data_IF_477749545475
#
_entry.id   IF_477749545475
#
_cell.length_a   1.000
_cell.length_b   1.000
_cell.length_c   1.000
_cell.angle_alpha   90.00
_cell.angle_beta   90.00
_cell.angle_gamma   90.00
#
_symmetry.space_group_name_H-M   'P 1'
#
loop_
_entity.id
_entity.type
_entity.pdbx_description
1 polymer ?
#
# COMPACT_ATOMS: atom_id res chain seq x y z
N UNK A 1 -5.35 -6.15 -10.62
CA UNK A 1 -4.97 -7.12 -9.70
C UNK A 1 -3.36 -7.86 -10.80
N UNK A 2 -2.18 -7.17 -10.68
CA UNK A 2 -1.26 -8.19 -11.87
C UNK A 2 -0.17 -8.75 -10.97
N UNK A 3 0.02 -7.54 -9.85
CA UNK A 3 1.53 -8.16 -9.50
C UNK A 3 1.11 -7.90 -7.87
N UNK A 4 0.10 -8.46 -7.31
CA UNK A 4 -0.02 -8.49 -6.17
C UNK A 4 -0.30 -9.97 -5.22
N UNK A 5 0.44 -10.54 -6.35
CA UNK A 5 0.16 -12.09 -5.02
C UNK A 5 0.96 -12.70 -4.71
N UNK A 6 0.50 -13.15 -3.16
CA UNK A 6 1.34 -13.43 -2.07
C UNK A 6 1.15 -14.80 -1.43
N UNK A 7 2.32 -15.27 -0.95
CA UNK A 7 2.47 -16.54 0.06
C UNK A 7 2.04 -16.50 1.25
N UNK A 8 1.06 -15.46 1.63
CA UNK A 8 0.72 -15.49 3.21
C UNK A 8 -0.18 -16.98 3.70
N UNK A 9 -1.44 -17.01 3.21
CA UNK A 9 -2.56 -18.72 3.28
C UNK A 9 -2.25 -19.25 2.41
N UNK A 10 -3.51 -20.17 2.99
CA UNK A 10 -3.80 -21.18 2.07
C UNK A 10 -3.85 -21.48 0.64
N UNK A 11 -4.45 -20.38 0.19
CA UNK A 11 -4.63 -20.08 -1.45
C UNK A 11 -3.47 -19.77 -1.77
N UNK A 12 -2.62 -19.05 -0.97
CA UNK A 12 -1.01 -18.79 -1.52
C UNK A 12 -0.59 -19.60 -1.53
N UNK A 13 -0.47 -20.57 -0.46
CA UNK A 13 0.34 -21.84 -0.59
C UNK A 13 0.79 -22.39 -2.27
N UNK A 14 -0.71 -22.45 -2.77
CA UNK A 14 -1.06 -23.10 -3.88
C UNK A 14 -0.37 -22.29 -4.76
N UNK A 15 -0.60 -21.03 -5.03
CA UNK A 15 -0.10 -19.78 -5.85
C UNK A 15 2.08 -19.96 -5.90
N UNK A 16 2.38 -20.15 -4.81
CA UNK A 16 3.37 -20.42 -4.46
C UNK A 16 4.31 -21.32 -4.64
N UNK A 17 3.86 -23.13 -4.40
CA UNK A 17 3.75 -23.80 -5.26
C UNK A 17 4.04 -23.97 -6.80
N UNK A 18 2.93 -23.60 -7.11
CA UNK A 18 3.02 -23.69 -8.43
C UNK A 18 3.83 -22.64 -9.41
N UNK A 19 4.25 -21.08 -9.09
CA UNK A 19 5.27 -20.36 -9.85
C UNK A 19 6.21 -20.28 -10.00
N UNK A 20 6.98 -21.33 -9.09
CA UNK A 20 8.58 -21.76 -9.36
C UNK A 20 9.09 -19.97 -9.06
N UNK A 21 8.83 -19.03 -8.38
CA UNK A 21 8.80 -17.75 -8.59
C UNK A 21 9.12 -16.95 -9.64
N UNK A 22 8.50 -17.66 -10.88
CA UNK A 22 8.76 -16.63 -12.19
C UNK A 22 8.08 -15.57 -12.16
N UNK A 23 8.44 -14.67 -12.43
CA UNK A 23 7.26 -13.30 -12.79
C UNK A 23 6.02 -13.59 -13.12
N UNK A 24 6.08 -14.16 -14.43
CA UNK A 24 4.81 -14.68 -15.01
C UNK A 24 3.63 -15.21 -14.67
N UNK A 25 4.62 -16.21 -13.77
CA UNK A 25 3.63 -17.09 -12.93
C UNK A 25 2.83 -16.80 -11.47
N UNK A 26 3.48 -15.50 -11.00
CA UNK A 26 2.69 -14.75 -9.60
C UNK A 26 1.47 -13.95 -10.47
N UNK A 27 2.02 -13.30 -11.62
CA UNK A 27 1.25 -12.43 -12.59
C UNK A 27 -0.06 -13.15 -12.87
N UNK A 28 -0.10 -14.27 -13.70
CA UNK A 28 -1.08 -14.82 -13.54
C UNK A 28 -1.84 -15.90 -12.43
N UNK A 29 -1.38 -16.08 -11.20
CA UNK A 29 -1.60 -16.87 -10.14
C UNK A 29 -3.12 -16.66 -9.71
N UNK A 30 -3.76 -15.27 -10.00
CA UNK A 30 -5.12 -14.84 -9.92
C UNK A 30 -6.35 -15.50 -10.82
N UNK A 31 -5.52 -16.05 -11.91
CA UNK A 31 -6.47 -16.72 -13.41
C UNK A 31 -6.26 -15.90 -14.12
N UNK A 32 -5.86 -14.14 -13.59
CA UNK A 32 -5.50 -13.13 -14.79
C UNK A 32 -4.49 -13.72 -16.06
N UNK A 33 -4.97 -13.19 -17.14
CA UNK A 33 -3.11 -13.66 -17.93
C UNK A 33 -2.53 -12.34 -18.10
N UNK A 34 -1.57 -12.80 -18.47
CA UNK A 34 -0.01 -11.88 -18.40
C UNK A 34 -0.57 -10.77 -19.37
N UNK A 35 0.31 -9.78 -18.53
CA UNK A 35 -0.26 -8.42 -18.89
C UNK A 35 0.52 -7.47 -19.91
N UNK A 36 -0.19 -6.84 -20.93
CA UNK A 36 0.19 -6.72 -22.14
C UNK A 36 -0.06 -5.27 -22.27
N UNK A 37 0.60 -4.93 -23.30
CA UNK A 37 0.74 -3.09 -23.78
C UNK A 37 -0.71 -2.72 -24.04
N UNK A 38 -1.47 -3.64 -24.78
CA UNK A 38 -2.75 -3.07 -25.38
C UNK A 38 -3.76 -3.26 -24.31
N UNK A 39 -3.73 -4.03 -22.75
CA UNK A 39 -4.67 -3.58 -21.90
C UNK A 39 -4.80 -1.86 -22.10
N UNK A 40 -3.44 -1.56 -21.34
CA UNK A 40 -3.31 -0.20 -20.74
C UNK A 40 -3.38 0.91 -22.04
N UNK A 41 -3.46 0.53 -23.31
CA UNK A 41 -3.93 1.55 -24.36
C UNK A 41 -5.75 1.33 -24.44
N UNK A 42 -6.21 0.09 -24.01
CA UNK A 42 -7.51 -0.04 -24.37
C UNK A 42 -8.15 1.00 -22.84
N UNK A 43 -7.32 0.82 -21.91
CA UNK A 43 -7.76 1.87 -20.61
C UNK A 43 -7.80 3.45 -21.29
N UNK A 44 -6.46 3.60 -21.42
CA UNK A 44 -6.37 5.02 -21.90
C UNK A 44 -7.25 5.43 -22.96
N UNK A 45 -8.10 4.18 -24.02
CA UNK A 45 -8.83 4.58 -24.87
C UNK A 45 -10.40 4.60 -24.55
N UNK A 46 -10.81 4.18 -22.78
CA UNK A 46 -12.25 4.21 -22.02
C UNK A 46 -12.03 5.65 -21.37
N UNK A 47 -10.50 6.42 -21.59
CA UNK A 47 -11.13 7.51 -20.56
C UNK A 47 -10.01 7.64 -19.65
N UNK A 48 -9.61 6.21 -19.23
CA UNK A 48 -8.39 6.40 -17.83
C UNK A 48 -7.42 7.21 -17.91
N UNK A 49 -6.91 7.98 -17.27
CA UNK A 49 -5.69 8.62 -17.03
C UNK A 49 -4.53 8.39 -15.93
N UNK A 50 -4.93 7.27 -15.19
CA UNK A 50 -3.98 6.81 -14.27
C UNK A 50 -3.98 5.43 -13.95
N UNK A 51 -3.15 4.73 -13.71
CA UNK A 51 -3.51 3.05 -12.87
C UNK A 51 -2.55 3.24 -12.05
N UNK A 52 -3.42 2.31 -10.93
CA UNK A 52 -2.44 2.12 -9.62
C UNK A 52 -2.62 1.02 -9.61
N UNK A 53 -1.06 0.61 -9.93
CA UNK A 53 -0.28 -0.72 -9.97
C UNK A 53 0.19 -1.23 -8.47
N UNK A 54 -0.33 -2.33 -7.73
CA UNK A 54 -0.27 -3.12 -6.76
C UNK A 54 0.60 -3.86 -7.04
N UNK A 55 1.64 -4.21 -6.31
CA UNK A 55 3.14 -4.84 -6.36
C UNK A 55 3.00 -5.29 -4.88
N UNK A 56 2.92 -6.83 -4.56
CA UNK A 56 3.61 -7.46 -3.57
C UNK A 56 5.37 -7.69 -3.90
N UNK A 57 6.08 -7.09 -2.61
CA UNK A 57 7.87 -7.42 -2.90
C UNK A 57 8.12 -8.29 -2.29
N UNK A 58 7.77 -9.02 -1.06
CA UNK A 58 8.23 -9.57 0.07
C UNK A 58 8.41 -11.60 -0.56
N UNK A 59 7.94 -12.07 -1.60
CA UNK A 59 8.23 -12.71 -2.67
C UNK A 59 9.42 -12.89 -3.18
N UNK A 60 9.65 -11.72 -3.21
CA UNK A 60 10.40 -11.74 -4.32
C UNK A 60 11.96 -11.04 -3.79
N UNK A 61 12.07 -10.83 -2.33
CA UNK A 61 12.99 -9.97 -1.14
C UNK A 61 14.11 -11.25 -0.96
N UNK A 62 15.24 -11.61 -1.55
CA UNK A 62 15.97 -12.66 -1.02
C UNK A 62 15.49 -13.88 -2.18
N UNK A 63 17.18 -14.50 -1.80
CA UNK A 63 16.89 -16.56 -2.42
C UNK A 63 16.80 -17.46 -1.81
N UNK A 64 16.54 -16.65 -0.81
CA UNK A 64 16.78 -18.06 0.45
C UNK A 64 14.47 -18.46 0.82
N UNK A 65 14.28 -17.41 0.55
CA UNK A 65 12.60 -17.55 1.36
C UNK A 65 12.05 -18.52 1.68
N UNK A 66 12.38 -19.06 -0.26
CA UNK A 66 11.18 -20.83 -1.11
C UNK A 66 11.88 -21.72 -1.00
N UNK A 67 13.45 -21.89 -0.93
CA UNK A 67 14.23 -22.50 -1.07
C UNK A 67 13.91 -24.37 -0.53
N UNK A 68 13.17 -23.84 0.81
CA UNK A 68 13.16 -25.62 1.86
C UNK A 68 11.91 -25.63 2.00
N UNK A 69 11.03 -25.87 1.16
CA UNK A 69 9.50 -26.11 1.98
C UNK A 69 8.53 -27.26 1.52
N UNK A 70 8.90 -28.18 2.62
CA UNK A 70 7.97 -29.27 2.73
C UNK A 70 7.00 -28.34 4.00
N UNK A 71 7.16 -27.10 4.55
CA UNK A 71 6.02 -25.79 5.18
C UNK A 71 5.87 -25.04 3.74
N UNK A 72 4.92 -24.92 3.63
CA UNK A 72 3.98 -23.96 2.74
C UNK A 72 3.33 -22.42 3.27
N UNK A 73 3.92 -22.24 4.64
CA UNK A 73 3.40 -21.09 5.50
C UNK A 73 4.55 -20.11 5.77
N UNK A 74 4.00 -19.09 4.74
CA UNK A 74 5.23 -18.16 5.35
C UNK A 74 4.99 -17.52 6.24
N UNK A 75 6.03 -17.20 7.13
CA UNK A 75 6.00 -16.39 8.46
C UNK A 75 7.13 -15.47 8.76
N UNK A 76 7.01 -14.38 8.87
CA UNK A 76 7.97 -13.25 9.12
C UNK A 76 9.07 -13.61 10.13
N UNK A 77 8.77 -14.67 10.66
CA UNK A 77 9.44 -15.10 12.08
C UNK A 77 10.37 -16.39 11.56
N UNK A 78 10.10 -17.00 10.79
CA UNK A 78 10.54 -18.33 10.45
C UNK A 78 11.62 -18.24 8.85
N UNK A 79 10.85 -17.58 8.06
CA UNK A 79 12.10 -16.73 7.21
C UNK A 79 12.49 -15.32 6.68
N UNK A 80 13.55 -15.08 7.46
CA UNK A 80 14.22 -13.32 7.38
C UNK A 80 14.21 -13.07 6.15
N UNK A 81 13.99 -11.95 5.84
CA UNK A 81 13.84 -11.30 4.46
C UNK A 81 15.36 -10.57 3.97
N UNK A 82 16.32 -10.85 3.28
CA UNK A 82 17.20 -10.15 3.33
C UNK A 82 16.80 -8.82 2.12
N UNK A 83 15.99 -8.05 2.00
CA UNK A 83 15.62 -6.96 1.05
C UNK A 83 15.89 -6.62 0.22
N UNK A 84 17.01 -7.97 -0.27
CA UNK A 84 17.00 -7.69 -1.82
C UNK A 84 16.43 -8.30 -2.87
N UNK A 85 15.57 -7.36 -3.22
CA UNK A 85 14.44 -7.58 -4.93
C UNK A 85 15.36 -8.44 -5.54
N UNK A 86 14.77 -9.50 -6.39
CA UNK A 86 14.57 -10.05 -7.27
C UNK A 86 14.78 -9.55 -8.71
N UNK A 87 16.10 -9.57 -9.49
CA UNK A 87 16.06 -8.71 -10.19
C UNK A 87 15.27 -8.95 -11.57
N UNK A 88 14.67 -10.40 -11.82
CA UNK A 88 13.47 -10.63 -12.74
C UNK A 88 12.36 -10.28 -12.02
N UNK A 89 12.10 -9.84 -10.97
CA UNK A 89 10.86 -9.25 -10.64
C UNK A 89 10.76 -7.71 -10.72
N UNK A 90 12.27 -7.06 -9.95
CA UNK A 90 12.00 -5.85 -10.75
C UNK A 90 12.20 -5.02 -12.50
N UNK A 91 12.93 -6.14 -13.11
CA UNK A 91 12.83 -5.95 -14.54
C UNK A 91 10.97 -5.75 -14.64
N UNK A 92 10.55 -7.17 -14.36
CA UNK A 92 8.80 -7.34 -14.67
C UNK A 92 7.72 -6.03 -14.29
N UNK A 93 8.12 -5.20 -12.91
CA UNK A 93 7.81 -4.50 -12.65
C UNK A 93 8.10 -3.15 -13.32
N UNK A 94 8.94 -2.80 -14.02
CA UNK A 94 9.58 -2.21 -15.02
C UNK A 94 9.06 -2.10 -16.25
N UNK A 95 8.96 -3.01 -16.53
CA UNK A 95 8.05 -3.28 -17.82
C UNK A 95 6.55 -2.46 -17.96
N UNK A 96 6.38 -3.50 -16.85
CA UNK A 96 4.27 -2.88 -16.41
C UNK A 96 4.30 -1.39 -16.31
N UNK A 97 5.32 -0.92 -15.85
CA UNK A 97 5.23 0.61 -15.82
C UNK A 97 5.42 1.46 -17.26
N UNK A 98 6.87 1.09 -17.71
CA UNK A 98 6.66 1.33 -18.72
C UNK A 98 5.49 1.58 -19.93
N UNK A 99 5.06 0.23 -19.86
CA UNK A 99 3.58 0.22 -20.73
C UNK A 99 2.49 0.96 -20.01
N UNK A 100 2.31 1.53 -18.83
CA UNK A 100 0.97 2.32 -17.93
C UNK A 100 1.99 3.98 -18.69
N UNK A 101 3.20 4.26 -18.51
CA UNK A 101 3.86 5.48 -18.78
C UNK A 101 4.14 6.06 -20.39
N UNK A 102 4.05 5.00 -21.57
CA UNK A 102 3.89 4.71 -22.98
C UNK A 102 2.73 5.46 -23.17
N UNK A 103 1.60 5.57 -22.58
CA UNK A 103 0.10 5.68 -22.72
C UNK A 103 -0.30 6.93 -22.22
N UNK A 104 0.55 7.49 -21.92
CA UNK A 104 0.37 8.62 -21.43
C UNK A 104 -0.54 9.08 -20.15
N UNK A 105 -0.12 7.92 -19.44
CA UNK A 105 -0.90 7.51 -17.83
C UNK A 105 0.10 8.11 -16.66
N UNK A 106 -0.82 7.98 -15.51
CA UNK A 106 -0.08 7.92 -14.57
C UNK A 106 -0.05 6.98 -13.99
N UNK A 107 1.24 6.57 -13.51
CA UNK A 107 1.00 5.11 -12.79
C UNK A 107 1.64 5.64 -10.79
N UNK A 108 0.83 4.91 -10.40
CA UNK A 108 0.96 4.67 -9.06
C UNK A 108 1.26 3.90 -8.42
N UNK A 109 2.43 3.16 -7.89
CA UNK A 109 3.37 1.81 -7.37
C UNK A 109 3.37 1.82 -6.63
N UNK A 110 2.99 1.16 -5.82
CA UNK A 110 2.87 0.93 -4.50
C UNK A 110 3.41 -0.72 -3.74
N UNK A 111 3.84 -0.44 -1.92
CA UNK A 111 4.10 -1.87 -1.73
C UNK A 111 2.81 -2.18 -1.24
N UNK A 112 2.05 -3.74 -1.59
CA UNK A 112 0.56 -3.63 -1.62
C UNK A 112 0.28 -5.35 -0.45
N UNK A 113 0.46 -6.25 -0.66
CA UNK A 113 0.01 -7.05 0.28
C UNK A 113 1.59 -7.68 1.21
N UNK A 114 2.65 -6.66 1.71
CA UNK A 114 3.30 -6.65 2.26
C UNK A 114 2.96 -6.35 4.03
N UNK A 115 1.46 -5.65 3.51
CA UNK A 115 0.52 -4.99 4.49
C UNK A 115 -0.36 -6.13 4.36
N UNK A 116 -1.27 -6.02 5.37
CA UNK A 116 -2.68 -6.68 5.72
C UNK A 116 -2.56 -7.56 7.32
N UNK A 117 -3.09 -8.90 6.87
CA UNK A 117 -3.41 -9.19 8.25
C UNK A 117 -1.88 -9.92 8.82
N UNK A 118 -1.82 -9.98 9.83
CA UNK A 118 -0.23 -10.15 10.84
C UNK A 118 0.17 -11.89 10.53
N UNK A 119 -0.03 -12.54 9.94
CA UNK A 119 -0.10 -13.97 9.66
C UNK A 119 0.83 -13.90 8.12
N UNK A 120 0.08 -13.25 7.32
CA UNK A 120 0.30 -12.99 5.90
C UNK A 120 1.16 -11.47 5.68
N UNK A 121 1.31 -10.14 6.53
CA UNK A 121 2.64 -9.48 6.03
C UNK A 121 3.11 -9.31 6.88
N UNK A 122 4.47 -8.67 6.94
CA UNK A 122 5.46 -8.36 7.57
C UNK A 122 5.76 -6.89 7.72
N UNK A 123 5.10 -6.10 7.52
CA UNK A 123 4.65 -4.85 7.93
C UNK A 123 3.44 -4.28 8.55
N UNK A 124 3.89 -4.65 9.81
CA UNK A 124 2.41 -4.51 10.85
C UNK A 124 2.83 -2.96 11.58
N UNK A 125 1.85 -2.40 12.08
CA UNK A 125 1.46 -1.29 12.56
C UNK A 125 1.73 -1.57 13.75
N UNK A 126 2.73 -1.50 14.84
CA UNK A 126 3.46 -1.63 16.28
C UNK A 126 4.89 -1.63 16.27
N UNK A 127 5.18 -0.78 16.81
CA UNK A 127 6.43 -0.17 17.62
C UNK A 127 7.61 -1.12 17.42
N UNK A 128 7.55 -2.07 17.56
CA UNK A 128 9.16 -3.39 17.91
C UNK A 128 8.74 -3.85 16.60
N UNK A 129 7.65 -4.06 15.74
CA UNK A 129 8.03 -4.15 14.31
C UNK A 129 8.56 -3.29 13.69
N UNK A 130 8.05 -2.24 13.88
CA UNK A 130 8.80 -0.78 12.92
C UNK A 130 10.14 -1.30 12.72
N UNK A 131 10.37 -0.97 14.78
CA UNK A 131 12.03 -0.65 14.79
C UNK A 131 13.04 -2.09 14.20
N UNK A 132 12.30 -3.23 14.27
CA UNK A 132 12.75 -4.75 13.21
C UNK A 132 13.03 -4.45 11.96
N UNK A 133 12.06 -3.55 11.43
CA UNK A 133 12.06 -3.66 9.97
C UNK A 133 11.92 -2.53 9.20
N UNK A 134 12.42 -1.18 10.25
CA UNK A 134 12.75 0.00 9.36
C UNK A 134 13.89 -0.53 8.76
N UNK A 135 14.92 -0.42 8.61
CA UNK A 135 16.01 -0.94 7.79
C UNK A 135 15.99 -1.75 6.68
N UNK A 136 14.81 -2.61 6.21
CA UNK A 136 14.48 -3.68 5.65
C UNK A 136 13.61 -2.27 4.72
N UNK A 137 12.47 -1.90 5.17
CA UNK A 137 11.64 -0.85 4.49
C UNK A 137 12.39 -0.02 4.08
N UNK A 138 13.71 0.61 4.68
CA UNK A 138 14.43 1.57 3.55
C UNK A 138 14.59 0.88 2.65
N UNK A 139 15.78 -0.23 2.76
CA UNK A 139 16.52 -0.95 2.04
C UNK A 139 15.43 -1.05 0.21
N UNK A 140 13.88 -1.43 0.97
CA UNK A 140 13.22 -1.64 -0.48
C UNK A 140 12.66 -0.47 -1.22
N UNK A 141 12.28 0.40 -0.64
CA UNK A 141 11.87 1.81 -0.95
C UNK A 141 13.24 2.51 -1.54
N UNK A 142 14.58 2.20 -1.02
CA UNK A 142 15.78 2.67 -1.97
C UNK A 142 16.03 2.01 -3.16
N UNK A 143 15.62 0.76 -3.29
CA UNK A 143 16.26 0.13 -4.50
C UNK A 143 14.80 0.21 -5.36
N UNK A 144 13.49 0.56 -4.89
CA UNK A 144 12.32 0.72 -6.33
C UNK A 144 12.94 2.26 -6.62
N UNK A 145 13.11 3.26 -5.68
CA UNK A 145 13.30 4.59 -6.17
C UNK A 145 14.68 4.67 -6.77
N UNK A 146 15.54 4.14 -6.82
CA UNK A 146 17.01 3.95 -7.57
C UNK A 146 16.19 3.65 -8.89
N UNK A 147 15.54 2.36 -8.91
CA UNK A 147 15.35 2.13 -10.67
C UNK A 147 14.70 2.57 -11.34
N UNK A 148 13.86 3.48 -10.25
CA UNK A 148 12.74 4.20 -11.38
C UNK A 148 13.18 5.42 -11.25
N UNK A 149 14.76 6.74 -11.22
CA UNK A 149 14.82 7.35 -10.46
C UNK A 149 14.77 8.41 -11.65
N UNK A 150 15.14 8.00 -13.18
CA UNK A 150 14.96 8.71 -14.22
C UNK A 150 13.34 9.36 -14.30
N UNK A 151 12.59 8.56 -14.22
CA UNK A 151 11.30 8.61 -14.30
C UNK A 151 10.76 10.10 -14.15
N UNK A 152 9.50 10.42 -14.95
CA UNK A 152 8.96 12.23 -14.81
C UNK A 152 7.95 11.96 -13.93
N UNK A 153 7.21 12.92 -13.87
CA UNK A 153 6.09 13.48 -12.84
C UNK A 153 5.24 12.23 -12.98
N UNK A 154 5.09 11.61 -13.89
CA UNK A 154 3.64 10.56 -13.93
C UNK A 154 3.81 9.21 -13.30
N UNK A 155 4.99 9.06 -12.84
CA UNK A 155 5.95 8.11 -12.22
C UNK A 155 5.11 8.32 -10.53
N UNK A 156 4.36 7.68 -9.59
CA UNK A 156 4.17 8.35 -8.33
C UNK A 156 4.37 7.16 -7.49
N UNK A 157 4.70 7.60 -5.97
CA UNK A 157 4.85 6.22 -5.21
C UNK A 157 4.14 6.02 -4.32
N UNK A 158 3.57 5.12 -3.99
CA UNK A 158 2.86 4.49 -2.67
C UNK A 158 3.65 3.94 -1.39
N UNK A 159 3.62 4.54 -0.85
CA UNK A 159 4.41 4.13 0.42
C UNK A 159 3.93 2.69 0.87
N UNK A 160 2.64 2.16 1.18
CA UNK A 160 2.47 1.04 1.31
C UNK A 160 0.39 0.77 1.38
N UNK A 161 0.27 -0.29 1.54
CA UNK A 161 -1.53 -0.48 1.14
C UNK A 161 -1.90 -0.27 2.37
N UNK A 162 -2.66 -1.13 3.03
CA UNK A 162 -3.28 -1.46 4.09
C UNK A 162 -2.81 -1.92 5.31
N UNK A 163 -2.11 -1.17 5.60
CA UNK A 163 -1.34 -1.94 7.55
C UNK A 163 -2.08 -1.78 8.48
N UNK A 164 -2.36 -2.93 8.95
CA UNK A 164 -2.75 -2.98 10.23
C UNK A 164 -2.05 -3.22 11.15
N UNK A 165 -2.73 -3.02 12.75
CA UNK A 165 -2.12 -3.71 13.85
C UNK A 165 -1.84 -4.91 13.57
N UNK A 166 -1.31 -5.31 15.09
CA UNK A 166 -0.98 -6.71 15.79
C UNK A 166 -2.42 -7.55 15.93
N UNK A 167 -3.39 -6.92 15.87
CA UNK A 167 -4.75 -7.81 16.03
C UNK A 167 -5.24 -7.44 14.80
N UNK A 168 -5.11 -7.45 14.06
CA UNK A 168 -5.75 -7.42 12.71
C UNK A 168 -6.99 -6.84 12.59
N UNK A 169 -6.85 -5.28 13.37
CA UNK A 169 -8.06 -4.41 13.08
C UNK A 169 -8.40 -3.17 12.25
N UNK A 170 -9.47 -3.65 11.70
CA UNK A 170 -9.38 -2.38 10.31
C UNK A 170 -9.99 -1.76 10.21
N UNK A 171 -10.90 -1.20 11.22
CA UNK A 171 -11.57 0.10 11.17
C UNK A 171 -10.70 1.32 11.74
N UNK A 172 -10.06 1.34 13.11
CA UNK A 172 -9.11 1.69 13.75
C UNK A 172 -8.27 0.52 14.72
N UNK A 173 -6.97 1.40 14.79
CA UNK A 173 -6.31 0.52 15.57
C UNK A 173 -6.78 -0.03 17.16
N UNK A 174 -6.50 -0.84 17.68
CA UNK A 174 -6.74 -1.89 18.18
C UNK A 174 -8.35 -2.42 18.83
N UNK A 175 -9.09 -2.39 17.62
CA UNK A 175 -10.33 -2.65 17.54
C UNK A 175 -10.56 -4.04 18.43
N UNK A 176 -10.26 -4.80 17.70
CA UNK A 176 -9.84 -6.16 18.15
C UNK A 176 -8.95 -6.65 19.40
N UNK A 177 -8.27 -5.57 19.82
CA UNK A 177 -7.22 -6.05 21.16
C UNK A 177 -8.00 -6.86 22.06
N UNK A 178 -7.36 -7.83 23.16
CA UNK A 178 -7.86 -8.41 23.71
C UNK A 178 -8.19 -8.02 25.09
N UNK A 179 -9.58 -7.95 25.69
CA UNK A 179 -10.19 -6.95 26.30
C UNK A 179 -11.02 -6.23 25.93
N UNK A 180 -10.88 -5.79 24.76
CA UNK A 180 -11.57 -4.58 23.99
C UNK A 180 -10.48 -3.69 23.43
N UNK A 181 -10.89 -2.52 22.98
CA UNK A 181 -10.29 -1.00 22.92
C UNK A 181 -9.11 -0.87 23.46
N UNK A 182 -7.69 -0.91 23.31
CA UNK A 182 -6.80 -0.32 23.94
C UNK A 182 -5.73 0.97 23.59
N UNK A 183 -6.43 2.23 24.34
CA UNK A 183 -5.20 3.19 23.76
C UNK A 183 -3.83 3.54 23.98
N UNK A 184 -3.31 2.75 24.46
CA UNK A 184 -2.36 2.14 24.29
C UNK A 184 -1.50 1.45 23.22
N UNK A 185 -2.35 0.76 22.98
CA UNK A 185 -1.73 -0.55 22.04
C UNK A 185 -2.00 0.68 20.35
N UNK A 186 -3.55 1.17 20.61
CA UNK A 186 -3.67 1.99 19.30
C UNK A 186 -2.75 3.39 19.19
N UNK A 187 -2.16 3.81 20.05
CA UNK A 187 -1.49 5.60 19.88
C UNK A 187 -0.03 4.68 19.87
N UNK A 188 0.53 3.27 19.64
CA UNK A 188 1.77 2.03 19.26
C UNK A 188 1.68 2.13 17.91
N UNK A 189 0.55 1.77 17.50
CA UNK A 189 0.20 1.36 16.02
C UNK A 189 0.37 2.91 15.23
N UNK A 190 -0.68 3.78 15.66
CA UNK A 190 -0.37 5.12 15.24
C UNK A 190 0.73 5.58 14.97
N UNK A 191 1.79 5.40 15.67
CA UNK A 191 2.96 5.99 15.97
C UNK A 191 3.99 5.20 14.78
N UNK A 192 3.26 3.82 14.99
CA UNK A 192 4.39 2.80 13.82
C UNK A 192 3.93 3.41 12.26
N UNK A 193 2.78 4.19 11.97
CA UNK A 193 2.02 4.18 10.56
C UNK A 193 2.78 5.54 10.47
N UNK A 194 2.74 6.75 11.20
CA UNK A 194 3.80 7.84 10.99
C UNK A 194 5.45 7.23 11.38
N UNK A 195 6.02 6.94 11.66
CA UNK A 195 7.31 6.28 11.28
C UNK A 195 7.84 5.66 9.83
N UNK A 196 6.78 4.77 9.38
CA UNK A 196 6.69 4.11 8.41
C UNK A 196 6.27 5.23 7.05
N UNK A 197 5.70 5.84 7.74
CA UNK A 197 5.40 7.38 6.37
C UNK A 197 6.59 7.76 6.20
N UNK A 198 7.18 8.88 7.30
CA UNK A 198 8.56 9.19 7.38
C UNK A 198 9.51 8.69 6.74
N UNK A 199 9.74 7.50 7.39
CA UNK A 199 10.72 6.60 6.86
C UNK A 199 10.61 6.12 5.12
N UNK A 200 9.90 5.79 4.37
CA UNK A 200 8.93 6.18 3.20
C UNK A 200 9.35 7.33 2.10
N UNK A 201 9.23 8.34 3.00
CA UNK A 201 9.83 10.04 2.41
C UNK A 201 11.10 10.26 2.52
N UNK A 202 11.62 9.94 3.30
CA UNK A 202 13.38 9.95 3.74
C UNK A 202 14.04 8.83 3.03
N UNK A 203 13.71 7.62 2.45
CA UNK A 203 14.07 6.76 1.83
C UNK A 203 13.94 7.39 0.15
N UNK A 204 12.98 7.72 -0.27
CA UNK A 204 12.22 7.59 -1.53
C UNK A 204 13.66 9.22 -1.96
N UNK A 205 13.25 10.51 -0.99
CA UNK A 205 14.31 11.28 -1.36
C UNK A 205 15.92 11.29 -1.23
N UNK A 206 16.59 10.42 -0.15
CA UNK A 206 17.85 10.42 -0.26
C UNK A 206 18.36 9.98 -1.30
N UNK A 207 17.48 9.37 -2.47
CA UNK A 207 17.76 8.57 -3.76
C UNK A 207 18.34 9.70 -4.89
N UNK A 208 17.83 10.80 -4.30
CA UNK A 208 17.62 12.24 -5.24
C UNK A 208 17.70 12.16 -7.18
N UNK A 209 18.24 12.78 -7.36
CA UNK A 209 17.50 12.91 -9.24
C UNK A 209 15.59 13.45 -9.10
N UNK A 210 14.80 12.84 -9.94
CA UNK A 210 13.46 13.04 -10.17
C UNK A 210 12.89 12.59 -8.73
N UNK A 211 13.62 11.78 -7.91
CA UNK A 211 12.79 11.28 -6.69
C UNK A 211 12.80 12.92 -5.59
N UNK A 212 13.25 13.77 -6.04
CA UNK A 212 13.63 14.77 -4.94
C UNK A 212 12.44 15.43 -5.37
N UNK A 213 11.69 15.56 -6.08
CA UNK A 213 9.95 16.51 -6.51
C UNK A 213 9.31 15.01 -7.00
N UNK A 214 9.19 14.11 -6.87
CA UNK A 214 8.31 12.83 -7.42
C UNK A 214 7.16 13.25 -6.31
N UNK A 215 5.70 13.45 -6.65
CA UNK A 215 4.96 12.84 -5.79
C UNK A 215 4.29 11.70 -5.35
N UNK A 216 4.64 11.58 -3.87
CA UNK A 216 4.56 10.84 -2.88
C UNK A 216 3.20 10.27 -2.53
N UNK A 217 3.09 9.07 -2.40
CA UNK A 217 1.27 8.64 -1.51
C UNK A 217 1.93 8.26 -0.50
N UNK A 218 1.24 8.81 0.85
CA UNK A 218 1.14 8.26 1.75
C UNK A 218 -0.35 7.72 2.54
N UNK A 219 -0.10 6.47 3.58
CA UNK A 219 -1.73 6.22 3.51
C UNK A 219 -2.22 5.85 4.93
N UNK A 220 -3.07 6.33 5.35
CA UNK A 220 -3.53 6.19 6.92
C UNK A 220 -3.31 4.88 7.37
N UNK A 221 -3.47 4.51 8.55
CA UNK A 221 -4.25 3.51 9.35
C UNK A 221 -5.08 2.83 8.56
N UNK A 222 -4.42 1.78 8.45
CA UNK A 222 -5.46 0.44 6.85
C UNK A 222 -6.19 1.23 6.02
N UNK A 223 -6.03 2.20 5.32
CA UNK A 223 -6.54 2.70 4.58
C UNK A 223 -7.45 3.25 4.98
N UNK A 224 -8.10 3.55 6.37
CA UNK A 224 -9.54 4.02 6.24
C UNK A 224 -10.19 4.97 5.96
N UNK A 225 -11.50 5.11 5.95
CA UNK A 225 -11.65 6.44 5.55
C UNK A 225 -12.63 6.99 6.10
N UNK A 226 -12.40 6.70 7.50
CA UNK A 226 -13.08 7.45 8.41
C UNK A 226 -14.66 7.21 8.89
N UNK A 227 -14.83 8.14 9.18
CA UNK A 227 -16.30 8.26 9.89
C UNK A 227 -17.68 8.96 8.87
N UNK A 228 -18.28 7.73 8.94
CA UNK A 228 -19.58 8.10 8.07
C UNK A 228 -21.24 8.52 9.17
N UNK A 229 -22.38 8.67 8.79
CA UNK A 229 -23.25 9.04 9.49
C UNK A 229 -23.62 8.11 11.03
N UNK A 230 -23.65 7.11 10.53
CA UNK A 230 -23.57 5.98 11.47
C UNK A 230 -22.71 5.35 12.19
N UNK A 231 -22.62 6.38 13.30
CA UNK A 231 -21.37 6.60 14.38
C UNK A 231 -21.35 5.38 15.59
N UNK A 232 -21.00 3.90 15.16
CA UNK A 232 -21.00 2.76 15.70
C UNK A 232 -19.60 3.23 17.05
N UNK A 233 -18.82 3.65 16.65
CA UNK A 233 -17.44 3.73 17.37
C UNK A 233 -16.69 5.51 17.37
N UNK A 234 -16.65 6.61 18.30
CA UNK A 234 -16.15 7.68 18.21
C UNK A 234 -14.40 7.57 17.83
N UNK A 235 -13.47 6.25 17.59
CA UNK A 235 -12.49 5.82 17.32
C UNK A 235 -12.09 6.14 15.60
N UNK A 236 -13.33 6.14 14.74
CA UNK A 236 -13.28 5.86 13.14
C UNK A 236 -12.79 7.07 12.86
N UNK A 237 -12.64 8.06 13.57
CA UNK A 237 -11.84 9.12 12.61
C UNK A 237 -10.20 9.35 13.41
N UNK A 238 -9.60 8.55 14.81
CA UNK A 238 -8.62 8.27 14.92
C UNK A 238 -7.50 7.94 13.38
N UNK A 239 -7.44 7.01 12.67
CA UNK A 239 -6.76 6.87 11.75
C UNK A 239 -6.36 8.65 10.91
N UNK A 240 -7.39 9.71 10.79
CA UNK A 240 -6.72 10.62 10.84
C UNK A 240 -6.09 11.28 11.60
N UNK A 241 -7.14 11.55 12.55
CA UNK A 241 -6.37 12.98 14.29
C UNK A 241 -4.93 12.24 14.52
N UNK A 242 -4.80 11.22 14.27
CA UNK A 242 -3.10 10.69 14.83
C UNK A 242 -2.67 10.65 13.73
N UNK A 243 -2.99 10.86 12.58
CA UNK A 243 -1.68 10.57 11.49
C UNK A 243 -1.15 11.84 11.39
N UNK A 244 0.03 12.13 11.21
CA UNK A 244 0.79 13.41 11.36
C UNK A 244 1.74 13.13 9.88
N UNK A 245 1.31 14.34 8.97
CA UNK A 245 1.87 14.53 8.17
C UNK A 245 3.74 14.38 7.63
N UNK A 246 4.50 13.44 6.94
CA UNK A 246 5.54 13.27 6.91
C UNK A 246 6.29 15.11 6.76
N UNK A 247 7.45 14.86 7.27
CA UNK A 247 8.33 15.91 7.33
C UNK A 247 8.69 15.53 5.99
N UNK A 248 9.13 16.88 4.74
CA UNK A 248 9.13 16.57 3.55
C UNK A 248 10.11 17.90 2.64
N UNK A 249 11.55 18.09 3.52
CA UNK A 249 12.56 19.18 3.28
C UNK A 249 13.39 18.74 2.52
N UNK A 250 13.67 17.63 1.96
CA UNK A 250 14.36 17.30 0.49
C UNK A 250 13.93 18.29 -0.51
N UNK A 251 12.40 18.44 -0.84
CA UNK A 251 12.00 19.61 -1.92
C UNK A 251 12.83 20.12 -2.29
N UNK A 252 12.96 20.76 -3.66
CA UNK A 252 13.72 21.56 -4.10
C UNK A 252 12.99 22.84 -4.90
N UNK A 253 11.66 22.29 -5.35
CA UNK A 253 10.60 23.70 -6.31
C UNK A 253 9.91 24.60 -5.24
N UNK A 254 9.75 24.20 -4.07
CA UNK A 254 8.99 25.02 -3.53
C UNK A 254 7.70 25.03 -3.25
N UNK A 255 7.62 23.23 -4.36
CA UNK A 255 5.92 22.47 -4.19
C UNK A 255 5.61 21.87 -3.06
N UNK A 256 5.02 21.31 -2.80
CA UNK A 256 4.30 20.25 -1.87
C UNK A 256 4.03 19.31 -2.69
N UNK A 257 4.13 18.00 -2.60
CA UNK A 257 4.91 16.60 -3.07
C UNK A 257 3.99 15.48 -2.43
N UNK A 258 3.52 15.61 -1.72
CA UNK A 258 2.68 14.62 -0.40
C UNK A 258 1.37 14.52 -0.96
N UNK A 259 0.56 13.16 -1.09
CA UNK A 259 -0.45 13.11 -1.44
C UNK A 259 -1.21 11.82 0.08
N UNK A 260 -2.37 12.15 0.25
CA UNK A 260 -2.85 11.56 1.81
C UNK A 260 -3.89 10.35 0.56
N UNK A 261 -3.66 8.82 0.87
CA UNK A 261 -4.14 8.08 0.28
C UNK A 261 -5.74 7.53 1.49
N UNK A 262 -6.59 6.91 1.05
CA UNK A 262 -7.97 6.11 1.67
C UNK A 262 -8.26 5.53 0.70
N UNK A 263 -8.95 4.26 1.60
CA UNK A 263 -9.50 3.02 0.40
C UNK A 263 -11.27 3.62 0.81
N UNK A 264 -11.96 3.41 -0.22
CA UNK A 264 -13.51 3.37 -0.18
C UNK A 264 -14.49 2.40 -0.80
N UNK A 265 -14.99 1.23 0.19
CA UNK A 265 -15.37 0.37 -0.13
C UNK A 265 -17.23 0.12 -0.08
N UNK A 266 -18.33 0.32 -0.86
CA UNK A 266 -19.12 0.18 -0.48
C UNK A 266 -19.98 -0.83 -0.29
N UNK A 267 -20.58 -0.65 1.14
CA UNK A 267 -20.71 -1.83 2.03
C UNK A 267 -22.57 -2.57 1.63
N UNK A 268 -23.24 -2.04 1.12
CA UNK A 268 -24.58 -1.93 0.96
C UNK A 268 -24.89 -1.74 -0.29
N UNK A 269 -25.53 -2.68 -1.25
CA UNK A 269 -26.00 -2.70 -3.00
C UNK A 269 -27.36 -2.43 -3.01
N UNK A 270 -28.14 -3.29 -1.78
CA UNK A 270 -29.43 -3.70 -1.57
C UNK A 270 -30.59 -2.31 -1.98
N UNK A 271 -29.40 -1.18 -0.84
CA UNK A 271 -30.26 0.07 -0.69
C UNK A 271 -29.13 0.89 -1.37
N UNK A 272 -29.31 1.76 -2.16
CA UNK A 272 -28.82 2.51 -3.07
C UNK A 272 -29.26 3.86 -2.65
N UNK A 273 -30.30 3.69 -1.70
CA UNK A 273 -30.47 4.94 -1.43
C UNK A 273 -29.16 5.02 0.21
N UNK A 274 -29.45 4.43 0.81
CA UNK A 274 -28.66 4.20 2.03
C UNK A 274 -27.15 4.39 2.17
N UNK A 275 -26.58 3.75 0.58
CA UNK A 275 -25.66 3.84 0.43
C UNK A 275 -24.77 5.10 -0.18
N UNK A 276 -25.79 5.97 -1.11
CA UNK A 276 -25.77 6.99 -1.18
C UNK A 276 -25.14 7.91 -0.22
N UNK A 277 -26.15 7.63 1.00
CA UNK A 277 -25.84 8.52 1.81
C UNK A 277 -24.81 8.68 2.94
N UNK A 278 -24.41 7.22 2.78
CA UNK A 278 -23.36 6.56 3.79
C UNK A 278 -21.60 7.55 2.53
N UNK A 279 -21.80 7.45 1.33
CA UNK A 279 -20.64 7.52 0.94
C UNK A 279 -20.85 9.46 0.71
N UNK A 280 -22.28 9.95 0.65
CA UNK A 280 -21.74 11.48 1.18
C UNK A 280 -21.72 12.02 2.41
N UNK A 281 -22.24 11.02 3.09
CA UNK A 281 -21.52 11.26 5.09
C UNK A 281 -19.50 11.10 5.32
N UNK A 282 -19.20 10.44 4.28
CA UNK A 282 -18.32 10.05 4.73
C UNK A 282 -16.97 11.30 3.59
N UNK A 283 -17.66 11.57 2.57
CA UNK A 283 -17.33 12.57 1.75
C UNK A 283 -17.39 13.79 2.88
N UNK A 284 -18.48 14.24 3.12
CA UNK A 284 -18.23 15.26 4.01
C UNK A 284 -17.63 15.24 5.15
N UNK A 285 -17.33 14.23 5.88
CA UNK A 285 -16.54 13.79 7.34
C UNK A 285 -14.79 14.50 6.28
N UNK A 286 -14.54 13.53 5.78
CA UNK A 286 -13.27 13.54 4.99
C UNK A 286 -12.79 15.59 4.49
N UNK A 287 -13.81 15.97 3.66
CA UNK A 287 -14.35 17.60 3.79
C UNK A 287 -13.67 18.47 4.71
N UNK A 288 -14.47 17.64 6.01
CA UNK A 288 -14.20 18.81 7.61
C UNK A 288 -12.41 18.41 7.84
N UNK A 289 -12.07 17.53 7.41
CA UNK A 289 -10.65 17.05 7.87
C UNK A 289 -9.76 17.25 7.33
N UNK A 290 -10.00 17.68 6.09
CA UNK A 290 -9.21 18.20 4.75
C UNK A 290 -8.24 19.15 5.18
N UNK A 291 -8.77 20.39 5.27
CA UNK A 291 -8.01 21.48 5.98
C UNK A 291 -7.30 21.35 6.12
N UNK A 292 -6.93 20.44 7.46
CA UNK A 292 -6.13 20.34 8.49
C UNK A 292 -4.90 19.86 7.76
N UNK A 293 -4.69 19.03 6.67
CA UNK A 293 -3.73 18.29 6.25
C UNK A 293 -2.84 19.37 5.37
N UNK A 294 -3.63 20.23 4.79
CA UNK A 294 -3.00 20.99 3.42
C UNK A 294 -2.12 20.20 2.57
N UNK A 295 -2.95 19.10 2.09
CA UNK A 295 -2.33 18.03 1.08
C UNK A 295 -3.63 17.48 0.55
N UNK A 296 -3.40 17.14 -1.01
CA UNK A 296 -4.41 16.46 -1.19
C UNK A 296 -5.02 15.01 -1.14
N UNK A 297 -5.92 14.41 -1.00
CA UNK A 297 -6.30 13.54 -0.77
C UNK A 297 -7.01 12.56 -2.27
N UNK A 298 -6.65 10.96 -1.60
CA UNK A 298 -7.17 10.25 -3.20
C UNK A 298 -7.22 9.51 -2.27
N UNK A 299 -8.71 8.39 -3.39
CA UNK A 299 -9.23 7.66 -3.13
C UNK A 299 -8.41 6.23 -3.86
N UNK A 300 -7.47 5.72 -3.22
CA UNK A 300 -6.61 4.68 -4.06
C UNK A 300 -7.02 3.23 -4.37
N UNK A 301 -8.17 3.30 -3.52
CA UNK A 301 -8.84 1.94 -4.09
C UNK A 301 -10.57 2.24 -3.66
N UNK A 302 -11.45 1.70 -4.40
CA UNK A 302 -13.39 2.02 -4.34
C UNK A 302 -13.42 0.63 -5.04
N UNK A 303 -14.69 0.04 -4.39
CA UNK A 303 -15.37 -0.69 -5.06
C UNK A 303 -17.05 -1.01 -4.38
N UNK A 304 -17.93 -1.79 -4.66
CA UNK A 304 -18.77 -2.16 -3.57
C UNK A 304 -18.72 -3.36 -3.56
N UNK A 305 -18.84 -4.04 -2.22
CA UNK A 305 -18.72 -5.26 -1.77
C UNK A 305 -20.29 -5.92 -1.42
N UNK A 306 -20.39 -6.80 -2.84
CA UNK A 306 -21.57 -7.67 -2.68
C UNK A 306 -21.41 -8.83 -1.87
#
# INVERSE_FOLDING_TARGET
NTLDATSGDTTNMWIEKNTNRTPDKYETAWGQPVTKPELFKMFKEAGFNAIRLPVTWYPHMGSAFFKSSTSLTWSPTKQPLTGDVDPAWMKRVHEIVDYIISQDMYCVLNVHHDTGTSNAAWLIADGEKFEKNKALYTKLWTQIAEEFKDYGEKLIFESYNEMLDKYDSWCFASMNAPGGYSRTDANDAYNAINNYAQTFVDAVRATGGNNTNRNLVVTTYAACSGKANDNWSEHLNEPFTKFVIPTDTAVTDGKKHLILQIHYYQQNLENLESSKNHALATLTNLRSIFPSYKIPIIIGEWGSLN
#
